data_IF_506927613240
#
_entry.id   IF_506927613240
#
_cell.length_a   1.000
_cell.length_b   1.000
_cell.length_c   1.000
_cell.angle_alpha   90.00
_cell.angle_beta   90.00
_cell.angle_gamma   90.00
#
_symmetry.space_group_name_H-M   'P 1'
#
loop_
_entity.id
_entity.type
_entity.pdbx_description
1 polymer ?
#
# COMPACT_ATOMS: atom_id res chain seq x y z
N UNK A 1 14.29 16.79 -4.65
CA UNK A 1 13.94 16.59 -3.38
C UNK A 1 12.64 17.47 -2.86
N UNK A 2 11.43 16.39 -3.12
CA UNK A 2 10.36 16.94 -2.28
C UNK A 2 10.76 18.05 -0.98
N UNK A 3 9.88 19.38 -0.62
CA UNK A 3 10.25 20.02 0.02
C UNK A 3 9.88 19.31 1.20
N UNK A 4 8.50 19.06 1.15
CA UNK A 4 7.77 18.89 1.90
C UNK A 4 7.61 17.77 3.16
N UNK A 5 7.87 16.58 2.43
CA UNK A 5 8.17 15.20 2.96
C UNK A 5 9.06 14.29 2.07
N UNK A 6 9.50 13.31 3.47
CA UNK A 6 10.52 12.38 3.01
C UNK A 6 9.83 11.35 1.53
N UNK A 7 10.05 11.51 0.39
CA UNK A 7 9.15 11.12 -0.81
C UNK A 7 9.76 9.47 -1.16
N UNK A 8 9.15 8.63 -1.77
CA UNK A 8 9.66 7.32 -1.91
C UNK A 8 10.63 7.79 -3.21
N UNK A 9 10.22 8.66 -4.08
CA UNK A 9 11.44 9.14 -5.29
C UNK A 9 12.22 9.14 -4.55
N UNK A 10 12.04 10.17 -3.34
CA UNK A 10 13.58 10.74 -3.02
C UNK A 10 14.55 9.74 -2.23
N UNK A 11 14.04 8.46 -1.63
CA UNK A 11 14.52 7.75 -0.65
C UNK A 11 15.11 6.87 -2.08
N UNK A 12 14.44 6.18 -3.05
CA UNK A 12 15.02 5.91 -4.19
C UNK A 12 15.93 6.00 -4.67
N UNK A 13 16.15 7.58 -4.98
CA UNK A 13 17.25 8.53 -5.60
C UNK A 13 18.71 8.01 -4.63
N UNK A 14 18.56 8.36 -3.34
CA UNK A 14 19.46 8.52 -2.22
C UNK A 14 19.68 7.01 -1.91
N UNK A 15 19.24 5.46 -2.14
CA UNK A 15 19.49 4.66 -1.84
C UNK A 15 20.09 3.87 -3.36
N UNK A 16 19.72 4.21 -4.64
CA UNK A 16 20.34 3.19 -5.54
C UNK A 16 21.39 4.33 -6.43
N UNK A 17 21.03 5.65 -6.08
CA UNK A 17 21.66 6.70 -6.86
C UNK A 17 21.11 7.13 -8.67
N UNK A 18 19.92 6.22 -8.79
CA UNK A 18 19.65 6.38 -10.14
C UNK A 18 17.98 6.02 -10.07
N UNK A 19 17.11 6.77 -10.81
CA UNK A 19 16.06 6.38 -11.10
C UNK A 19 15.73 4.97 -10.98
N UNK A 20 14.53 4.18 -10.01
CA UNK A 20 13.93 3.16 -10.11
C UNK A 20 12.85 3.43 -10.10
N UNK A 21 12.15 1.98 -10.39
CA UNK A 21 10.63 2.17 -10.73
C UNK A 21 9.70 1.00 -10.39
N UNK A 22 9.01 0.82 -10.12
CA UNK A 22 7.75 -0.54 -8.99
C UNK A 22 7.13 -0.59 -10.11
N UNK A 23 7.46 -2.02 -10.95
CA UNK A 23 6.25 -3.01 -11.68
C UNK A 23 5.66 -3.44 -10.66
N UNK A 24 4.16 -3.67 -11.16
CA UNK A 24 3.11 -4.84 -10.45
C UNK A 24 2.90 -5.20 -11.16
N UNK A 25 2.84 -7.03 -10.44
CA UNK A 25 2.60 -8.51 -10.65
C UNK A 25 1.65 -8.39 -10.20
N UNK A 26 0.96 -9.89 -10.75
CA UNK A 26 -0.27 -10.04 -9.97
C UNK A 26 0.45 -11.84 -9.84
N UNK A 27 0.46 -12.29 -9.36
CA UNK A 27 0.97 -14.13 -8.93
C UNK A 27 -0.87 -14.70 -9.03
N UNK A 28 -1.81 -14.10 -8.86
CA UNK A 28 -3.57 -15.03 -9.38
C UNK A 28 -3.26 -15.69 -7.89
N UNK A 29 -2.68 -15.06 -6.61
CA UNK A 29 -3.33 -15.62 -5.27
C UNK A 29 -4.32 -15.44 -4.88
N UNK A 30 -4.78 -15.73 -4.04
CA UNK A 30 -6.21 -15.70 -3.22
C UNK A 30 -6.05 -14.24 -1.83
N UNK A 31 -7.24 -14.47 -1.45
CA UNK A 31 -6.98 -14.01 0.32
C UNK A 31 -8.06 -14.69 1.08
N UNK A 32 -7.37 -14.80 2.55
CA UNK A 32 -8.43 -15.63 3.28
C UNK A 32 -9.95 -15.15 3.62
N UNK A 33 -9.81 -14.17 3.10
CA UNK A 33 -11.39 -13.45 3.83
C UNK A 33 -11.95 -13.43 2.61
N UNK A 34 -11.71 -14.46 1.31
CA UNK A 34 -12.32 -14.39 -0.18
C UNK A 34 -12.19 -15.67 -0.32
N UNK A 35 -11.67 -16.79 0.41
CA UNK A 35 -11.34 -18.50 0.00
C UNK A 35 -12.37 -19.06 1.04
N UNK A 36 -13.25 -18.31 1.70
CA UNK A 36 -13.59 -19.27 2.79
C UNK A 36 -13.18 -19.46 4.20
N UNK A 37 -11.56 -19.02 4.32
CA UNK A 37 -10.94 -19.43 5.79
C UNK A 37 -11.66 -18.63 6.51
N UNK A 38 -12.07 -17.04 6.11
CA UNK A 38 -11.52 -16.19 7.45
C UNK A 38 -13.62 -15.65 6.64
N UNK A 39 -13.48 -15.35 5.57
CA UNK A 39 -14.64 -14.79 5.47
C UNK A 39 -14.63 -15.34 3.56
N UNK A 40 -16.38 -15.08 2.54
CA UNK A 40 -16.21 -15.20 1.34
C UNK A 40 -16.23 -14.19 0.60
N UNK A 41 -16.74 -13.04 1.05
CA UNK A 41 -17.08 -11.43 0.08
C UNK A 41 -15.76 -10.87 0.25
N UNK A 42 -14.65 -11.10 1.02
CA UNK A 42 -13.67 -10.05 1.48
C UNK A 42 -13.33 -8.89 2.26
N UNK A 43 -12.84 -7.49 1.85
CA UNK A 43 -13.03 -6.75 3.35
C UNK A 43 -14.18 -5.64 1.98
N UNK A 44 -15.04 -4.73 2.52
CA UNK A 44 -16.03 -3.96 2.21
C UNK A 44 -15.75 -3.60 0.95
N UNK A 45 -14.63 -2.91 1.02
CA UNK A 45 -14.19 -2.00 -0.31
C UNK A 45 -12.99 -2.41 -1.30
N UNK A 46 -13.22 -4.30 -0.98
CA UNK A 46 -12.03 -4.55 -2.28
C UNK A 46 -12.96 -4.81 -3.48
N UNK A 47 -12.70 -4.71 -4.31
CA UNK A 47 -13.27 -5.24 -5.56
C UNK A 47 -12.37 -6.44 -5.84
N UNK A 48 -13.17 -7.31 -6.39
CA UNK A 48 -12.54 -8.85 -7.28
C UNK A 48 -12.18 -8.57 -8.44
N UNK A 49 -11.11 -9.55 -8.79
CA UNK A 49 -10.06 -8.96 -9.38
C UNK A 49 -9.14 -7.91 -10.04
N UNK A 50 -8.79 -7.22 -8.33
CA UNK A 50 -8.19 -6.04 -8.15
C UNK A 50 -7.02 -5.51 -8.74
N UNK A 51 -6.46 -6.55 -9.68
CA UNK A 51 -5.14 -6.08 -10.37
C UNK A 51 -5.37 -5.59 -11.74
N UNK A 52 -6.21 -4.64 -12.12
CA UNK A 52 -6.33 -3.83 -13.37
C UNK A 52 -4.82 -3.14 -14.07
N UNK A 53 -3.90 -2.42 -13.29
CA UNK A 53 -2.73 -2.43 -13.05
C UNK A 53 -1.57 -3.47 -12.97
N UNK A 54 -1.87 -4.57 -12.68
CA UNK A 54 -1.11 -5.33 -12.53
C UNK A 54 -0.40 -6.35 -14.01
N UNK A 55 0.78 -7.05 -13.60
CA UNK A 55 1.14 -8.09 -15.36
C UNK A 55 0.78 -9.46 -14.65
N UNK A 56 -0.59 -9.93 -15.16
CA UNK A 56 -0.60 -11.16 -14.13
C UNK A 56 -0.66 -12.82 -15.38
N UNK A 57 -0.33 -12.88 -16.19
CA UNK A 57 -0.16 -14.01 -17.39
C UNK A 57 1.44 -13.87 -17.64
N UNK A 58 1.58 -15.29 -17.41
CA UNK A 58 2.47 -16.51 -17.74
C UNK A 58 3.48 -16.47 -16.31
N UNK A 59 4.68 -17.13 -16.80
CA UNK A 59 5.53 -17.05 -15.69
C UNK A 59 6.27 -15.69 -14.85
N UNK A 60 7.32 -15.82 -14.04
CA UNK A 60 7.79 -14.58 -13.25
C UNK A 60 8.51 -13.32 -14.38
N UNK A 61 9.13 -14.43 -14.92
CA UNK A 61 9.80 -13.58 -16.06
C UNK A 61 9.09 -13.16 -17.00
N UNK A 62 8.03 -13.42 -17.40
CA UNK A 62 6.95 -12.97 -18.62
C UNK A 62 6.29 -11.95 -18.00
N UNK A 63 5.87 -11.96 -16.91
CA UNK A 63 5.14 -11.08 -16.29
C UNK A 63 6.15 -9.78 -15.44
N UNK A 64 7.59 -10.01 -15.29
CA UNK A 64 8.06 -8.56 -15.21
C UNK A 64 8.11 -8.12 -16.37
N UNK A 65 9.00 -8.67 -17.82
CA UNK A 65 9.01 -8.01 -19.37
C UNK A 65 7.60 -7.08 -19.28
N UNK A 66 6.29 -7.94 -19.28
CA UNK A 66 5.22 -7.53 -19.68
C UNK A 66 4.64 -5.94 -18.35
N UNK A 67 5.41 -6.25 -17.40
CA UNK A 67 5.06 -5.36 -16.61
C UNK A 67 6.11 -4.07 -16.70
N UNK A 68 7.15 -4.18 -17.71
CA UNK A 68 8.17 -3.00 -18.01
C UNK A 68 7.45 -2.63 -19.41
N UNK A 69 7.09 -3.25 -20.00
CA UNK A 69 6.39 -2.52 -21.67
C UNK A 69 5.23 -1.99 -20.90
N UNK A 70 4.18 -1.82 -19.74
CA UNK A 70 3.12 -1.47 -19.20
C UNK A 70 3.41 0.29 -19.13
N UNK A 71 4.87 0.62 -18.40
CA UNK A 71 5.69 1.44 -18.03
C UNK A 71 6.43 1.82 -18.88
N UNK A 72 6.66 1.40 -19.75
CA UNK A 72 7.75 1.89 -20.82
C UNK A 72 7.46 3.26 -21.31
N UNK A 73 6.26 3.63 -21.38
CA UNK A 73 5.70 5.24 -21.47
C UNK A 73 5.60 6.58 -20.79
N UNK A 74 5.56 5.64 -19.24
CA UNK A 74 5.59 6.27 -18.09
C UNK A 74 7.67 6.76 -17.26
N UNK A 75 8.09 6.14 -17.74
CA UNK A 75 9.31 6.30 -16.98
C UNK A 75 10.68 5.60 -17.74
N UNK A 76 11.86 6.05 -18.08
CA UNK A 76 13.18 5.59 -18.80
C UNK A 76 14.10 4.69 -17.36
N UNK A 77 13.46 4.36 -16.75
CA UNK A 77 14.32 3.96 -15.41
C UNK A 77 15.00 2.50 -16.05
N UNK A 78 15.60 1.51 -15.99
CA UNK A 78 15.89 1.03 -16.65
C UNK A 78 16.37 -0.46 -15.04
N UNK A 79 16.23 -0.01 -13.67
CA UNK A 79 16.09 -0.52 -12.56
C UNK A 79 15.09 -0.59 -11.86
N UNK A 80 14.03 -1.73 -11.39
CA UNK A 80 12.81 -2.22 -11.33
C UNK A 80 12.95 -2.59 -9.43
N UNK A 81 11.53 -2.60 -8.87
CA UNK A 81 11.19 -3.33 -7.81
C UNK A 81 10.25 -3.84 -8.53
N UNK A 82 10.37 -5.35 -8.08
CA UNK A 82 9.17 -6.02 -8.22
C UNK A 82 8.20 -6.34 -7.22
N UNK A 83 7.09 -5.45 -7.30
CA UNK A 83 6.03 -5.20 -6.57
C UNK A 83 4.64 -6.17 -6.59
N UNK A 84 4.78 -7.37 -5.67
CA UNK A 84 3.76 -8.16 -5.53
C UNK A 84 2.64 -7.10 -4.85
N UNK A 85 1.80 -7.28 -5.57
CA UNK A 85 0.57 -6.10 -4.98
C UNK A 85 -0.87 -6.61 -4.99
N UNK A 86 -1.28 -7.76 -5.43
CA UNK A 86 -3.04 -8.20 -5.97
C UNK A 86 -3.10 -9.04 -4.58
N UNK A 87 -4.12 -8.92 -3.66
CA UNK A 87 -4.89 -9.38 -2.98
C UNK A 87 -3.40 -9.69 -1.93
N UNK A 88 -2.98 -11.25 -1.41
CA UNK A 88 -2.54 -11.43 -0.37
C UNK A 88 -1.40 -12.16 -0.93
N UNK A 89 -0.34 -11.70 -0.86
CA UNK A 89 1.40 -12.41 -1.66
C UNK A 89 1.96 -13.05 -0.92
N UNK A 90 1.63 -13.15 0.45
CA UNK A 90 2.30 -14.88 0.94
C UNK A 90 1.48 -15.34 1.52
N UNK A 91 0.23 -15.80 0.98
CA UNK A 91 -1.10 -16.67 1.37
C UNK A 91 -0.97 -18.06 0.49
N UNK A 92 -0.18 -18.64 0.17
CA UNK A 92 0.55 -19.69 -0.72
C UNK A 92 1.22 -20.56 0.06
N UNK A 93 1.19 -21.84 -0.71
CA UNK A 93 2.68 -22.39 -0.43
C UNK A 93 4.32 -21.78 0.05
N UNK A 94 4.83 -22.32 0.79
CA UNK A 94 6.29 -21.20 1.03
C UNK A 94 7.19 -22.07 0.18
N UNK A 95 7.02 -22.80 -0.64
CA UNK A 95 7.96 -23.64 -1.83
C UNK A 95 7.44 -22.38 -2.79
N UNK A 96 6.63 -22.94 -3.46
CA UNK A 96 5.63 -22.05 -4.38
C UNK A 96 6.45 -20.23 -4.40
N UNK A 97 6.47 -19.93 -3.23
CA UNK A 97 6.71 -18.15 -2.72
C UNK A 97 8.01 -18.63 -2.95
N UNK A 98 8.59 -19.05 -2.45
CA UNK A 98 10.37 -19.55 -2.75
C UNK A 98 10.80 -19.17 -4.10
N UNK A 99 10.17 -20.18 -4.93
CA UNK A 99 10.77 -20.19 -6.06
C UNK A 99 10.69 -18.78 -7.12
N UNK A 100 9.16 -18.26 -7.05
CA UNK A 100 8.67 -17.30 -8.09
C UNK A 100 9.70 -15.74 -7.32
N UNK A 101 9.81 -15.95 -5.54
CA UNK A 101 10.51 -14.45 -5.12
C UNK A 101 11.93 -14.77 -5.34
N UNK A 102 12.30 -15.80 -5.23
CA UNK A 102 14.14 -16.34 -5.82
C UNK A 102 14.52 -15.43 -7.21
N UNK A 103 13.23 -16.09 -8.13
CA UNK A 103 13.46 -16.06 -9.43
C UNK A 103 13.62 -14.67 -9.88
N UNK A 104 12.56 -13.54 -9.41
CA UNK A 104 12.30 -12.30 -9.49
C UNK A 104 13.28 -11.95 -8.92
N UNK A 105 13.89 -12.04 -8.00
CA UNK A 105 14.92 -10.78 -6.75
C UNK A 105 16.50 -11.26 -7.72
N UNK A 106 16.74 -12.30 -8.45
CA UNK A 106 17.94 -12.66 -8.93
C UNK A 106 18.08 -11.80 -10.26
N UNK A 107 16.73 -11.52 -10.76
CA UNK A 107 16.85 -10.33 -11.89
C UNK A 107 18.09 -9.55 -11.89
N UNK A 108 18.87 -9.27 -13.05
CA UNK A 108 19.38 -8.26 -13.10
C UNK A 108 19.23 -6.60 -12.77
N UNK A 109 17.69 -6.50 -13.79
CA UNK A 109 17.33 -4.97 -13.42
C UNK A 109 16.42 -5.00 -12.55
N UNK A 110 16.38 -6.42 -11.49
CA UNK A 110 15.58 -5.85 -10.28
C UNK A 110 16.46 -5.73 -9.07
N UNK A 111 16.24 -4.26 -8.28
CA UNK A 111 17.21 -3.94 -7.08
C UNK A 111 16.32 -4.21 -5.68
N UNK A 112 14.81 -4.51 -5.46
CA UNK A 112 14.74 -4.88 -4.76
C UNK A 112 13.36 -5.70 -4.78
N UNK A 113 12.57 -6.32 -3.91
CA UNK A 113 11.21 -6.93 -4.09
C UNK A 113 10.32 -5.82 -3.19
N UNK A 114 9.33 -5.88 -3.46
CA UNK A 114 8.07 -5.04 -2.70
C UNK A 114 6.68 -6.32 -2.40
N UNK A 115 6.12 -6.51 -1.55
CA UNK A 115 5.30 -7.44 -1.22
C UNK A 115 4.39 -7.44 -0.11
N UNK A 116 3.15 -7.00 -0.98
CA UNK A 116 1.98 -6.87 -0.42
C UNK A 116 1.10 -7.71 0.08
N UNK A 117 1.05 -7.68 1.12
CA UNK A 117 0.19 -9.11 2.15
C UNK A 117 -0.48 -8.47 3.69
N UNK A 118 -1.34 -9.26 4.07
CA UNK A 118 -1.96 -9.28 5.35
C UNK A 118 -0.86 -9.57 6.70
N UNK A 119 -1.53 -8.75 7.75
CA UNK A 119 -0.18 -9.20 8.72
C UNK A 119 -0.39 -10.76 9.09
N UNK A 120 -1.25 -11.27 8.87
CA UNK A 120 -2.01 -12.49 9.61
C UNK A 120 -1.34 -13.61 8.93
N UNK A 121 -1.40 -13.44 7.39
CA UNK A 121 -0.72 -14.32 6.49
C UNK A 121 0.81 -14.13 6.61
N UNK A 122 1.62 -14.28 7.71
CA UNK A 122 2.88 -14.02 7.61
C UNK A 122 3.46 -15.54 8.76
N UNK A 123 3.27 -16.72 8.40
CA UNK A 123 4.06 -17.85 9.13
C UNK A 123 5.68 -17.59 9.28
N UNK A 124 6.31 -18.12 10.43
CA UNK A 124 7.52 -17.87 10.83
C UNK A 124 8.48 -18.43 9.47
N UNK A 125 7.88 -19.27 8.59
CA UNK A 125 8.59 -20.56 7.30
C UNK A 125 8.50 -19.16 6.22
N UNK A 126 7.42 -18.29 6.24
CA UNK A 126 7.67 -16.79 5.23
C UNK A 126 8.46 -16.02 5.74
N UNK A 127 8.55 -15.76 6.83
CA UNK A 127 9.34 -14.78 7.19
C UNK A 127 10.71 -14.80 7.11
N UNK A 128 10.67 -16.39 7.51
CA UNK A 128 12.48 -16.59 7.29
C UNK A 128 12.72 -16.75 5.65
N UNK A 129 12.16 -16.82 4.92
CA UNK A 129 11.94 -16.72 3.84
C UNK A 129 12.51 -15.77 3.30
N UNK A 130 11.49 -14.56 3.49
CA UNK A 130 11.63 -13.22 3.03
C UNK A 130 13.23 -12.59 3.67
N UNK A 131 13.46 -13.38 4.81
CA UNK A 131 15.08 -12.83 5.53
C UNK A 131 15.90 -13.18 4.67
N UNK A 132 15.46 -14.31 4.01
CA UNK A 132 16.56 -15.16 3.78
C UNK A 132 17.20 -14.07 1.83
N UNK A 133 16.04 -13.63 1.56
CA UNK A 133 15.98 -12.97 0.09
C UNK A 133 16.37 -11.27 0.57
N UNK A 134 16.09 -10.82 1.62
CA UNK A 134 16.67 -9.83 2.14
C UNK A 134 18.36 -9.51 2.32
N UNK A 135 18.80 -10.97 2.31
CA UNK A 135 20.59 -10.92 2.08
C UNK A 135 20.73 -11.18 0.93
N UNK A 136 19.77 -11.18 -0.23
CA UNK A 136 20.43 -10.90 -1.69
C UNK A 136 20.03 -9.69 -2.01
N UNK A 137 19.15 -8.94 -1.83
CA UNK A 137 18.97 -7.30 -1.92
C UNK A 137 17.52 -7.01 -1.34
N UNK A 138 17.40 -6.09 -1.18
CA UNK A 138 16.30 -5.39 -0.02
C UNK A 138 15.10 -6.01 -0.08
N UNK A 139 14.26 -6.46 0.80
CA UNK A 139 12.89 -6.89 0.43
C UNK A 139 12.01 -6.16 1.28
N UNK A 140 10.76 -5.35 1.14
CA UNK A 140 9.72 -4.30 1.62
C UNK A 140 8.86 -5.16 1.68
N UNK A 141 8.14 -5.48 3.22
CA UNK A 141 6.95 -5.89 3.18
C UNK A 141 5.67 -5.08 3.71
N UNK A 142 4.96 -4.67 2.61
CA UNK A 142 3.67 -3.93 2.67
C UNK A 142 2.86 -4.10 3.35
N UNK A 143 2.17 -4.07 4.72
CA UNK A 143 0.85 -4.60 5.37
C UNK A 143 -0.44 -3.82 4.92
N UNK A 144 -0.59 -4.04 5.46
CA UNK A 144 -2.60 -3.48 5.48
C UNK A 144 -3.23 -3.16 6.82
N UNK A 145 -2.61 -2.47 7.88
CA UNK A 145 -3.38 -2.24 8.57
C UNK A 145 -4.60 -1.27 8.69
N UNK A 146 -4.93 -0.57 7.32
CA UNK A 146 -5.97 0.47 6.86
C UNK A 146 -6.76 1.34 8.15
N UNK A 147 -6.82 1.06 9.10
CA UNK A 147 -6.83 1.85 10.31
C UNK A 147 -7.15 1.28 11.62
N UNK A 148 -6.30 1.96 12.80
CA UNK A 148 -6.25 1.32 13.98
C UNK A 148 -7.44 1.58 14.75
N UNK A 149 -8.63 1.81 14.59
CA UNK A 149 -9.90 1.90 15.08
C UNK A 149 -10.51 1.02 15.15
N UNK A 150 -10.45 -0.45 15.90
CA UNK A 150 -10.98 -1.68 15.75
C UNK A 150 -12.57 -1.79 15.65
N UNK A 151 -13.18 -0.75 15.85
CA UNK A 151 -14.68 -0.66 15.56
C UNK A 151 -14.72 -0.40 13.78
N UNK A 152 -14.15 0.19 13.10
CA UNK A 152 -13.98 0.30 11.93
C UNK A 152 -13.02 -0.86 11.22
N UNK A 153 -12.22 -1.78 12.26
CA UNK A 153 -11.80 -2.68 11.11
C UNK A 153 -12.63 -3.92 11.51
N UNK A 154 -13.40 -4.02 12.44
CA UNK A 154 -14.83 -5.09 12.29
C UNK A 154 -15.63 -4.68 10.90
N UNK A 155 -16.09 -3.53 11.01
CA UNK A 155 -17.19 -2.78 9.77
C UNK A 155 -16.67 -3.14 8.62
N UNK A 156 -14.86 -2.72 8.38
CA UNK A 156 -14.39 -3.21 7.00
C UNK A 156 -14.12 -4.57 6.61
N UNK A 157 -14.00 -5.51 7.63
CA UNK A 157 -13.79 -6.80 7.56
C UNK A 157 -12.72 -6.84 7.26
N UNK A 158 -12.24 -6.19 8.28
CA UNK A 158 -10.38 -6.53 8.00
C UNK A 158 -9.99 -8.18 8.75
N UNK A 159 -10.69 -8.32 9.45
CA UNK A 159 -10.58 -9.94 10.06
C UNK A 159 -9.56 -10.15 10.75
N UNK A 160 -8.49 -9.02 11.77
CA UNK A 160 -7.43 -9.23 12.46
C UNK A 160 -7.24 -7.86 13.73
N UNK A 161 -6.65 -7.90 14.78
CA UNK A 161 -6.67 -7.01 15.34
C UNK A 161 -5.41 -6.50 15.28
N UNK A 162 -5.35 -5.06 15.99
CA UNK A 162 -4.07 -4.27 15.43
C UNK A 162 -2.58 -5.34 16.24
N UNK A 163 -3.10 -6.13 17.23
CA UNK A 163 -1.64 -6.34 17.83
C UNK A 163 -0.98 -7.72 17.11
N UNK A 164 -1.59 -8.74 16.14
CA UNK A 164 -1.40 -9.09 14.86
C UNK A 164 -0.54 -7.77 14.00
N UNK A 165 -0.81 -7.13 13.95
CA UNK A 165 -0.19 -5.86 12.89
C UNK A 165 0.72 -5.70 13.56
N UNK A 166 1.16 -5.16 14.84
CA UNK A 166 2.08 -4.97 15.62
C UNK A 166 2.96 -5.99 15.95
N UNK A 167 3.13 -7.15 15.96
CA UNK A 167 3.89 -8.46 15.84
C UNK A 167 4.27 -8.95 14.72
N UNK A 168 3.25 -8.66 13.24
CA UNK A 168 3.96 -8.73 12.39
C UNK A 168 5.40 -7.85 12.24
N UNK A 169 4.90 -6.80 12.42
CA UNK A 169 6.17 -5.20 12.07
C UNK A 169 6.97 -5.62 12.98
N UNK A 170 6.92 -6.37 14.38
CA UNK A 170 8.06 -6.70 15.62
C UNK A 170 9.35 -7.92 14.42
N UNK A 171 8.57 -8.74 13.98
CA UNK A 171 9.11 -10.05 13.37
C UNK A 171 9.89 -9.34 12.35
N UNK A 172 9.09 -9.05 11.26
CA UNK A 172 9.74 -8.54 10.27
C UNK A 172 11.40 -7.44 10.79
N UNK A 173 11.03 -6.67 11.12
CA UNK A 173 12.03 -5.53 11.78
C UNK A 173 13.07 -6.56 12.75
N UNK A 174 12.85 -7.75 12.93
CA UNK A 174 14.23 -7.94 13.86
C UNK A 174 15.10 -8.89 13.10
N UNK A 175 14.63 -9.42 11.54
CA UNK A 175 14.74 -9.65 10.23
C UNK A 175 15.38 -8.18 9.48
N UNK A 176 15.62 -7.54 10.09
CA UNK A 176 16.12 -6.15 8.95
C UNK A 176 15.13 -5.73 7.98
N UNK A 177 14.12 -6.48 7.72
CA UNK A 177 13.08 -6.31 6.49
C UNK A 177 12.29 -4.94 7.31
N UNK A 178 12.32 -3.87 6.27
CA UNK A 178 11.58 -2.90 6.00
C UNK A 178 10.12 -3.20 5.75
N UNK A 179 9.17 -2.60 6.32
CA UNK A 179 7.52 -2.65 6.45
C UNK A 179 7.30 -1.57 6.03
N UNK A 180 6.15 -1.11 5.05
CA UNK A 180 5.44 -0.07 4.96
C UNK A 180 3.72 -0.34 4.67
N UNK A 181 3.13 0.48 5.77
CA UNK A 181 2.27 0.63 5.91
C UNK A 181 1.11 1.13 5.22
N UNK A 182 0.21 0.67 4.82
CA UNK A 182 -1.06 0.99 3.79
C UNK A 182 -2.01 1.41 5.21
N UNK A 183 -2.66 2.65 4.93
CA UNK A 183 -4.10 3.66 5.28
C UNK A 183 -4.75 4.05 4.87
N UNK A 184 -6.06 3.70 4.93
CA UNK A 184 -6.83 4.32 4.28
C UNK A 184 -7.68 5.32 4.73
N UNK A 185 -8.00 6.79 4.45
CA UNK A 185 -8.48 7.89 4.97
C UNK A 185 -9.74 8.27 4.90
N UNK A 186 -10.83 8.72 5.33
CA UNK A 186 -11.58 8.40 4.92
C UNK A 186 -12.80 7.23 5.03
N UNK A 187 -12.23 5.96 5.69
CA UNK A 187 -13.06 4.81 5.64
C UNK A 187 -14.53 5.57 7.10
N UNK A 188 -15.68 4.86 6.57
CA UNK A 188 -17.13 5.02 7.24
C UNK A 188 -17.14 5.04 8.88
N UNK A 189 -17.75 5.74 9.42
CA UNK A 189 -17.47 6.17 10.91
C UNK A 189 -16.23 6.50 11.71
N UNK A 190 -15.46 6.91 10.94
CA UNK A 190 -14.18 7.52 11.19
C UNK A 190 -14.35 9.35 11.32
N UNK A 191 -13.85 9.60 12.53
CA UNK A 191 -13.68 10.83 12.67
C UNK A 191 -12.32 11.46 11.95
N UNK A 192 -11.88 12.87 12.05
CA UNK A 192 -10.49 13.03 11.89
C UNK A 192 -9.11 12.34 12.62
N UNK A 193 -9.69 12.65 13.91
CA UNK A 193 -8.98 11.79 15.26
C UNK A 193 -8.45 10.65 15.15
N UNK A 194 -9.48 9.57 14.72
CA UNK A 194 -9.73 8.42 14.46
C UNK A 194 -8.57 8.12 12.74
N UNK A 195 -8.15 9.07 12.35
CA UNK A 195 -7.52 8.94 10.91
C UNK A 195 -6.34 8.92 11.16
N UNK A 196 -5.80 10.23 11.84
CA UNK A 196 -4.62 10.57 12.88
C UNK A 196 -4.11 9.44 13.57
N UNK A 197 -5.25 9.11 15.09
CA UNK A 197 -4.60 8.09 15.59
C UNK A 197 -4.56 6.76 14.37
N UNK A 198 -4.54 6.51 13.39
CA UNK A 198 -3.65 5.18 13.00
C UNK A 198 -2.27 5.81 12.05
N UNK A 199 -2.50 6.83 12.25
CA UNK A 199 -0.75 7.28 11.25
C UNK A 199 0.01 7.41 12.62
N UNK A 200 -0.56 7.60 13.72
CA UNK A 200 0.64 7.67 15.09
C UNK A 200 0.64 6.24 15.50
N UNK A 201 -0.23 5.57 15.47
CA UNK A 201 0.04 3.84 15.40
C UNK A 201 0.86 3.03 14.71
N UNK A 202 0.87 3.92 13.27
CA UNK A 202 1.97 2.82 12.76
C UNK A 202 3.19 3.37 12.44
N UNK A 203 3.43 4.84 12.69
CA UNK A 203 4.47 5.25 13.22
C UNK A 203 5.42 4.48 14.97
N UNK A 204 4.39 4.46 15.57
CA UNK A 204 4.87 4.04 16.80
C UNK A 204 5.37 2.50 16.88
N UNK A 205 4.29 1.77 16.01
CA UNK A 205 4.52 0.44 15.58
C UNK A 205 6.07 0.38 14.88
N UNK A 206 6.69 1.05 14.13
CA UNK A 206 8.29 1.31 13.74
C UNK A 206 7.93 0.92 12.40
N UNK A 207 7.20 1.35 12.15
CA UNK A 207 6.72 1.35 10.17
C UNK A 207 7.96 2.07 9.46
N UNK A 208 8.55 1.30 8.52
CA UNK A 208 9.53 2.21 7.91
C UNK A 208 9.15 3.40 6.44
N UNK A 209 8.15 2.96 5.71
CA UNK A 209 7.01 3.50 5.26
C UNK A 209 6.07 3.99 5.44
N UNK A 210 5.03 5.02 4.90
CA UNK A 210 3.64 4.55 4.81
C UNK A 210 3.02 5.44 3.21
N UNK A 211 1.79 4.52 3.24
CA UNK A 211 0.66 4.96 2.23
C UNK A 211 -0.19 5.26 2.46
N UNK A 212 -0.71 6.86 2.60
CA UNK A 212 -1.78 7.38 2.89
C UNK A 212 -3.01 7.34 1.71
N UNK A 213 -3.90 6.73 1.72
CA UNK A 213 -4.57 6.15 0.49
C UNK A 213 -5.98 6.68 0.58
N UNK A 214 -6.37 7.74 -0.11
CA UNK A 214 -7.58 7.85 0.16
C UNK A 214 -8.84 6.79 -0.13
N UNK A 215 -9.87 6.49 0.47
CA UNK A 215 -10.74 5.73 0.22
C UNK A 215 -11.82 5.99 -0.98
N UNK A 216 -11.66 4.76 -1.81
CA UNK A 216 -11.94 4.98 -3.23
C UNK A 216 -13.61 3.95 -3.01
N UNK A 217 -14.58 4.28 -3.17
CA UNK A 217 -16.08 3.78 -3.38
C UNK A 217 -16.20 3.26 -4.59
N UNK A 218 -16.32 1.79 -5.03
CA UNK A 218 -16.15 1.17 -6.04
C UNK A 218 -17.57 0.74 -6.42
N UNK A 219 -17.72 0.60 -7.59
CA UNK A 219 -19.46 -0.43 -7.78
C UNK A 219 -18.79 -1.77 -7.68
N UNK A 220 -19.59 -2.39 -7.40
CA UNK A 220 -19.60 -3.95 -7.01
C UNK A 220 -18.94 -4.14 -5.76
N UNK A 221 -18.43 -3.37 -4.83
CA UNK A 221 -18.30 -3.44 -3.71
C UNK A 221 -19.69 -3.51 -2.48
N UNK A 222 -19.26 -4.34 -1.45
CA UNK A 222 -20.21 -4.03 0.08
C UNK A 222 -20.10 -2.74 0.16
N UNK A 223 -19.31 -1.80 0.19
CA UNK A 223 -19.25 -0.55 0.48
C UNK A 223 -20.17 0.49 -0.31
N UNK A 224 -20.04 0.34 -1.48
CA UNK A 224 -20.66 0.79 -2.74
C UNK A 224 -22.10 0.60 -2.24
N UNK A 225 -22.89 -0.28 -1.99
CA UNK A 225 -24.47 -0.19 -1.22
C UNK A 225 -24.67 -0.25 -0.31
N UNK A 226 -23.54 0.38 0.76
CA UNK A 226 -23.88 1.03 2.14
C UNK A 226 -23.61 2.78 1.60
N UNK A 227 -22.95 3.31 0.43
CA UNK A 227 -22.99 4.51 0.19
C UNK A 227 -23.96 4.57 -0.77
N UNK A 228 -24.69 3.78 -1.32
CA UNK A 228 -26.24 4.02 -2.01
C UNK A 228 -27.20 4.63 -1.17
N UNK A 229 -27.11 3.96 0.60
CA UNK A 229 -28.01 4.07 1.45
C UNK A 229 -28.02 5.25 2.34
N UNK A 230 -26.75 5.80 1.79
CA UNK A 230 -26.59 7.21 2.27
C UNK A 230 -26.02 7.03 3.87
N UNK A 231 -25.16 6.08 4.11
CA UNK A 231 -24.56 5.41 5.29
C UNK A 231 -23.34 6.43 6.02
N UNK A 232 -23.07 7.15 4.60
CA UNK A 232 -21.59 8.03 5.05
C UNK A 232 -21.79 8.66 3.66
N UNK A 233 -21.08 9.77 3.65
CA UNK A 233 -20.60 10.25 2.50
C UNK A 233 -18.76 10.51 2.35
N UNK A 234 -18.61 10.62 0.91
CA UNK A 234 -17.11 10.28 0.86
C UNK A 234 -16.33 11.71 1.11
N UNK A 235 -14.81 11.92 1.29
CA UNK A 235 -14.88 12.63 1.65
C UNK A 235 -14.65 14.12 0.16
N UNK A 236 -14.79 15.45 0.60
CA UNK A 236 -14.22 16.37 -0.32
C UNK A 236 -12.37 16.49 -0.52
N UNK A 237 -12.23 17.07 -2.07
CA UNK A 237 -10.72 17.32 -1.70
C UNK A 237 -10.29 17.89 -0.51
N UNK A 238 -10.90 19.39 -0.27
CA UNK A 238 -10.47 19.77 0.67
C UNK A 238 -10.47 19.45 2.36
N UNK A 239 -11.51 18.68 2.52
CA UNK A 239 -11.37 17.67 3.79
C UNK A 239 -10.01 16.55 3.69
N UNK A 240 -10.09 15.76 2.56
CA UNK A 240 -9.17 14.94 2.13
C UNK A 240 -7.70 15.66 2.19
N UNK A 241 -7.49 16.89 1.93
CA UNK A 241 -6.16 17.86 1.82
C UNK A 241 -5.75 17.76 3.30
N UNK A 242 -6.31 18.26 4.10
CA UNK A 242 -6.54 18.79 6.08
C UNK A 242 -6.39 17.94 6.39
N UNK A 243 -6.92 16.89 6.30
CA UNK A 243 -6.48 15.23 6.95
C UNK A 243 -4.83 14.46 6.64
N UNK A 244 -4.41 14.90 5.31
CA UNK A 244 -3.57 14.40 4.70
C UNK A 244 -2.31 15.22 5.17
N UNK A 245 -2.79 16.44 5.22
CA UNK A 245 -1.48 17.24 5.70
C UNK A 245 -1.14 17.32 7.11
N UNK A 246 -2.63 17.17 7.71
CA UNK A 246 -1.98 16.63 9.55
C UNK A 246 -1.37 15.33 9.33
N UNK A 247 -1.64 14.71 8.82
CA UNK A 247 -0.91 13.10 8.78
C UNK A 247 0.25 12.84 8.50
N UNK A 248 1.11 14.23 7.46
CA UNK A 248 2.09 14.04 7.36
C UNK A 248 2.98 14.97 7.84
N UNK A 249 2.59 15.97 8.68
CA UNK A 249 2.94 16.85 9.89
C UNK A 249 3.47 15.83 10.88
N UNK A 250 2.73 14.98 11.33
CA UNK A 250 2.71 13.70 12.37
C UNK A 250 3.35 12.86 12.70
N UNK A 251 4.10 12.44 11.23
CA UNK A 251 4.78 11.38 10.41
C UNK A 251 6.22 12.10 10.58
N UNK A 252 7.00 10.98 12.02
CA UNK A 252 9.05 11.24 11.94
C UNK A 252 9.27 11.22 10.64
N UNK A 253 10.84 12.53 10.50
CA UNK A 253 11.05 12.74 9.14
C UNK A 253 11.68 11.57 8.32
N UNK A 254 11.97 10.61 9.36
CA UNK A 254 12.41 9.51 8.34
C UNK A 254 11.79 8.31 7.73
N UNK A 255 10.37 8.53 8.48
CA UNK A 255 9.53 7.41 7.72
C UNK A 255 9.22 7.72 5.89
N UNK A 256 9.26 7.32 5.61
CA UNK A 256 9.11 7.39 3.76
C UNK A 256 7.95 7.28 3.48
N UNK A 257 7.23 8.22 3.02
CA UNK A 257 5.95 8.65 2.64
C UNK A 257 6.13 7.74 0.57
N UNK A 258 5.41 6.56 0.80
CA UNK A 258 5.31 6.12 -0.33
C UNK A 258 3.95 6.32 -1.60
N UNK A 259 2.83 7.10 -1.19
CA UNK A 259 2.24 7.40 -1.74
C UNK A 259 0.62 8.18 -0.54
N UNK A 260 0.52 9.68 -1.48
CA UNK A 260 0.27 10.56 -1.21
C UNK A 260 -1.76 10.74 -1.14
N UNK A 261 -1.80 9.52 -2.16
CA UNK A 261 -3.61 9.11 -2.71
C UNK A 261 -3.53 8.02 -3.20
N UNK A 262 -4.85 7.67 -3.27
CA UNK A 262 -4.85 6.50 -3.97
C UNK A 262 -4.83 6.22 -5.49
N UNK A 263 -5.51 5.15 -6.50
CA UNK A 263 -5.44 4.18 -7.42
C UNK A 263 -6.59 3.57 -7.37
N UNK A 264 -7.52 4.44 -8.19
CA UNK A 264 -9.04 3.48 -8.72
C UNK A 264 -9.06 3.25 -10.27
N UNK A 265 -10.01 1.69 -10.45
CA UNK A 265 -10.37 2.00 -12.10
C UNK A 265 -11.33 2.75 -12.42
N UNK A 266 -11.04 3.74 -13.24
CA UNK A 266 -11.93 4.50 -13.65
C UNK A 266 -13.21 4.43 -13.92
N UNK A 267 -13.55 3.21 -14.28
CA UNK A 267 -14.60 2.16 -14.54
C UNK A 267 -15.77 2.01 -13.79
N UNK A 268 -15.20 1.55 -12.45
CA UNK A 268 -15.40 1.16 -11.08
C UNK A 268 -15.54 2.38 -10.04
N UNK A 269 -15.02 3.33 -10.37
CA UNK A 269 -14.88 4.45 -9.23
C UNK A 269 -16.40 5.03 -9.51
N UNK A 270 -17.14 5.17 -8.24
CA UNK A 270 -18.35 5.62 -8.00
C UNK A 270 -18.02 7.27 -7.35
N UNK A 271 -17.04 7.33 -6.02
CA UNK A 271 -16.76 8.57 -5.38
C UNK A 271 -15.63 7.95 -4.77
N UNK A 272 -14.84 9.36 -3.97
CA UNK A 272 -15.30 10.27 -4.43
C UNK A 272 -14.76 10.70 -6.18
N UNK A 273 -15.67 11.33 -6.98
CA UNK A 273 -15.44 11.79 -8.40
C UNK A 273 -14.03 12.52 -8.98
N UNK A 274 -13.89 13.31 -7.87
CA UNK A 274 -12.66 14.35 -8.07
C UNK A 274 -11.48 13.61 -8.09
N UNK A 275 -11.05 12.45 -7.42
CA UNK A 275 -9.85 11.35 -7.55
C UNK A 275 -9.58 10.68 -8.95
N UNK A 276 -10.64 10.90 -9.63
CA UNK A 276 -10.48 10.00 -11.57
C UNK A 276 -9.37 11.24 -12.09
N UNK A 277 -8.68 12.12 -11.60
CA UNK A 277 -8.00 13.17 -12.39
C UNK A 277 -6.86 12.93 -11.03
N UNK A 278 -5.95 12.00 -11.38
CA UNK A 278 -4.96 11.69 -10.26
C UNK A 278 -3.61 12.35 -10.53
N UNK A 279 -3.59 13.64 -11.82
CA UNK A 279 -2.45 14.15 -12.16
C UNK A 279 -3.19 15.45 -11.98
N UNK A 280 -4.10 16.16 -11.88
CA UNK A 280 -4.66 17.00 -11.37
C UNK A 280 -4.89 17.17 -9.98
N UNK A 281 -5.15 15.90 -9.30
CA UNK A 281 -5.14 15.56 -7.97
C UNK A 281 -3.33 16.16 -7.24
N UNK A 282 -2.68 15.21 -7.55
CA UNK A 282 -1.22 15.84 -7.18
C UNK A 282 -0.92 16.69 -7.45
N UNK A 283 -0.91 17.40 -8.08
CA UNK A 283 -0.66 19.20 -8.62
C UNK A 283 -1.21 19.97 -7.67
N UNK A 284 -2.25 19.72 -7.16
CA UNK A 284 -2.91 20.84 -6.06
C UNK A 284 -2.59 20.02 -5.19
N UNK A 285 -2.52 19.29 -4.38
CA UNK A 285 -1.68 18.99 -3.09
C UNK A 285 -0.53 19.32 -3.47
N UNK A 286 0.20 18.93 -3.86
CA UNK A 286 1.56 19.86 -4.04
C UNK A 286 1.69 21.71 -3.92
N UNK A 287 0.81 21.97 -4.56
CA UNK A 287 0.54 23.31 -4.49
C UNK A 287 0.25 24.08 -3.32
N UNK A 288 -0.96 23.17 -2.45
CA UNK A 288 -1.55 23.63 -1.10
C UNK A 288 -0.62 22.99 -0.49
N UNK A 289 0.01 22.04 -0.17
CA UNK A 289 1.52 21.55 0.75
C UNK A 289 2.62 23.02 0.32
N UNK A 290 2.85 23.49 -0.40
CA UNK A 290 3.61 24.73 -0.74
C UNK A 290 2.95 25.88 -0.10
N UNK A 291 1.73 26.45 -0.61
CA UNK A 291 1.41 27.48 -0.02
C UNK A 291 0.85 27.60 1.95
N UNK A 292 1.07 25.92 1.96
CA UNK A 292 0.43 26.07 3.74
C UNK A 292 1.71 25.72 4.58
N UNK A 293 2.83 25.31 3.72
CA UNK A 293 4.03 25.88 4.68
C UNK A 293 4.61 24.13 5.44
N UNK A 294 3.57 23.20 4.91
CA UNK A 294 3.61 21.67 5.31
C UNK A 294 4.82 21.15 5.34
N UNK A 295 5.31 20.46 6.44
CA UNK A 295 6.63 19.78 6.66
C UNK A 295 6.32 18.78 7.69
N UNK A 296 6.92 17.94 7.58
CA UNK A 296 6.54 16.26 7.43
C UNK A 296 7.83 16.72 8.56
N UNK A 297 7.27 15.99 10.36
CA UNK A 297 8.19 15.88 11.46
C UNK A 297 7.60 17.13 12.39
N UNK A 298 7.07 18.38 11.84
CA UNK A 298 6.74 19.62 12.23
C UNK A 298 6.13 18.96 13.77
N UNK A 299 4.66 18.00 13.68
CA UNK A 299 3.97 17.65 14.93
C UNK A 299 4.72 16.00 15.35
N UNK A 300 5.73 15.59 15.07
CA UNK A 300 6.07 14.22 15.42
C UNK A 300 6.24 14.41 17.00
#
# INVERSE_FOLDING_TARGET
MNKHYYSLNDYLQNTFGEKVYKLSLDLGLTCPNRDGRLDTRGCIFCLAGSSHFSACEGDIFEKIDRAKQLVAKKTKAERFIAYFQSFTNTYAPTEYLKKVFTEAILREDIVALSVATRPDCLPDEVVALLAELNRIKPVWVELGLQTANEKTAEYIRRCYKNSVYTDAVMRLKSEGIQVITHIILGLPGETRSDMLASVDFAAKAGTDGIKLQLLHILRGTDLYEDYLKGSFSALTINEYMDILFECIERLPENIVVHRITGDAPKAHLAAPTWSADKKTVLNTINRELALRGIKQGRKA
#
